data_IF_077466699871
#
_entry.id   IF_077466699871
#
_cell.length_a   1.000
_cell.length_b   1.000
_cell.length_c   1.000
_cell.angle_alpha   90.00
_cell.angle_beta   90.00
_cell.angle_gamma   90.00
#
_symmetry.space_group_name_H-M   'P 1'
#
loop_
_entity.id
_entity.type
_entity.pdbx_description
1 polymer ?
#
# COMPACT_ATOMS: atom_id res chain seq x y z
N UNK A 1 -31.65 -57.93 -5.11
CA UNK A 1 -30.33 -57.20 -5.39
C UNK A 1 -30.52 -55.67 -5.39
N UNK A 2 -31.90 -55.00 -6.05
CA UNK A 2 -32.17 -53.48 -6.53
C UNK A 2 -32.51 -53.09 -4.87
N UNK A 3 -33.54 -53.46 -3.98
CA UNK A 3 -33.79 -52.93 -2.80
C UNK A 3 -32.61 -52.45 -1.72
N UNK A 4 -31.50 -54.31 -1.61
CA UNK A 4 -30.29 -53.99 -0.57
C UNK A 4 -29.67 -53.19 -1.17
N UNK A 5 -29.75 -52.04 -2.79
CA UNK A 5 -28.64 -51.38 -2.65
C UNK A 5 -29.18 -50.06 -2.58
N UNK A 6 -30.47 -50.05 -2.74
CA UNK A 6 -31.21 -48.81 -2.46
C UNK A 6 -31.30 -48.13 -0.73
N UNK A 7 -31.47 -49.43 0.24
CA UNK A 7 -31.49 -49.25 1.92
C UNK A 7 -29.10 -48.55 2.14
N UNK A 8 -28.55 -49.42 1.22
CA UNK A 8 -27.13 -48.95 1.69
C UNK A 8 -27.10 -47.71 1.49
N UNK A 9 -27.55 -46.95 -0.02
CA UNK A 9 -27.09 -45.66 -0.56
C UNK A 9 -28.13 -44.73 0.56
N UNK A 10 -28.89 -44.96 0.91
CA UNK A 10 -29.87 -44.42 2.05
C UNK A 10 -29.01 -44.29 3.24
N UNK A 11 -28.75 -45.54 4.14
CA UNK A 11 -27.55 -45.65 4.99
C UNK A 11 -26.35 -44.05 4.80
N UNK A 12 -25.90 -44.50 3.75
CA UNK A 12 -24.67 -44.14 3.44
C UNK A 12 -25.04 -42.51 3.22
N UNK A 13 -25.60 -41.94 3.21
CA UNK A 13 -26.44 -40.91 2.81
C UNK A 13 -26.59 -39.77 4.11
N UNK A 14 -26.96 -40.70 4.74
CA UNK A 14 -27.74 -40.43 6.08
C UNK A 14 -27.17 -40.11 6.91
N UNK A 15 -25.61 -41.22 7.07
CA UNK A 15 -24.27 -41.03 7.57
C UNK A 15 -23.47 -39.82 7.10
N UNK A 16 -23.38 -39.24 5.71
CA UNK A 16 -22.82 -38.11 5.47
C UNK A 16 -23.84 -36.90 6.00
N UNK A 17 -24.83 -37.08 6.13
CA UNK A 17 -25.94 -36.26 6.39
C UNK A 17 -25.64 -35.68 7.99
N UNK A 18 -25.16 -36.74 8.69
CA UNK A 18 -25.16 -36.51 10.54
C UNK A 18 -23.39 -35.92 10.06
N UNK A 19 -22.64 -36.82 9.53
CA UNK A 19 -21.40 -36.70 9.78
C UNK A 19 -20.80 -35.07 9.53
N UNK A 20 -21.99 -34.55 8.42
CA UNK A 20 -22.07 -33.16 7.68
C UNK A 20 -22.65 -32.07 8.93
N UNK A 21 -23.18 -32.55 9.36
CA UNK A 21 -24.48 -31.72 10.02
C UNK A 21 -23.66 -31.61 11.79
N UNK A 22 -22.91 -32.78 12.18
CA UNK A 22 -22.78 -32.65 13.48
C UNK A 22 -20.96 -32.49 13.52
N UNK A 23 -20.08 -32.77 12.48
CA UNK A 23 -18.99 -32.72 12.28
C UNK A 23 -18.51 -31.23 11.86
N UNK A 24 -19.36 -30.40 11.45
CA UNK A 24 -19.06 -28.96 11.46
C UNK A 24 -18.79 -28.29 11.99
N UNK A 25 -19.34 -28.52 13.57
CA UNK A 25 -19.01 -27.28 14.04
C UNK A 25 -17.72 -27.77 15.07
N UNK A 26 -17.58 -29.06 15.31
CA UNK A 26 -15.66 -29.69 15.47
C UNK A 26 -14.84 -29.42 14.73
N UNK A 27 -14.89 -29.56 13.39
CA UNK A 27 -14.18 -29.22 12.09
C UNK A 27 -13.68 -27.60 12.18
N UNK A 28 -14.91 -26.61 11.96
CA UNK A 28 -14.77 -24.97 12.62
C UNK A 28 -13.92 -24.95 13.80
N UNK A 29 -14.51 -25.59 14.54
CA UNK A 29 -13.78 -25.47 15.88
C UNK A 29 -12.24 -25.77 15.79
N UNK A 30 -12.05 -26.61 15.17
CA UNK A 30 -10.44 -27.34 14.99
C UNK A 30 -9.79 -26.18 13.81
N UNK A 31 -10.29 -25.72 12.65
CA UNK A 31 -9.88 -24.53 11.69
C UNK A 31 -9.43 -23.34 12.59
N UNK A 32 -10.39 -22.92 13.81
CA UNK A 32 -10.20 -21.58 14.42
C UNK A 32 -9.17 -21.83 15.47
N UNK A 33 -8.86 -22.91 15.87
CA UNK A 33 -8.29 -22.99 16.86
C UNK A 33 -6.95 -22.63 16.29
N UNK A 34 -6.93 -24.02 15.06
CA UNK A 34 -5.41 -23.73 14.17
C UNK A 34 -5.03 -22.40 13.68
N UNK A 35 -5.97 -21.51 13.21
CA UNK A 35 -5.91 -20.02 12.74
C UNK A 35 -5.34 -19.51 14.39
N UNK A 36 -5.69 -19.69 15.20
CA UNK A 36 -5.44 -18.73 16.52
C UNK A 36 -4.25 -19.13 16.61
N UNK A 37 -3.15 -20.23 16.56
CA UNK A 37 -2.27 -20.67 17.10
C UNK A 37 -1.20 -20.35 15.90
N UNK A 38 -1.59 -20.35 14.72
CA UNK A 38 -1.01 -19.48 13.71
C UNK A 38 -0.33 -17.84 13.19
N UNK A 39 -1.74 -17.52 13.66
CA UNK A 39 -2.02 -15.79 13.32
C UNK A 39 -2.05 -14.62 14.20
N UNK A 40 -2.41 -15.19 15.71
CA UNK A 40 -2.54 -14.41 16.61
C UNK A 40 -0.94 -14.36 17.57
N UNK A 41 -1.09 -13.40 17.64
CA UNK A 41 0.41 -12.58 18.25
C UNK A 41 1.76 -13.11 17.98
N UNK A 42 1.64 -13.78 16.78
CA UNK A 42 2.83 -14.29 15.97
C UNK A 42 3.36 -12.85 15.09
N UNK A 43 4.27 -12.35 15.01
CA UNK A 43 5.15 -11.43 14.25
C UNK A 43 5.77 -12.46 12.87
N UNK A 44 4.91 -12.60 12.12
CA UNK A 44 5.42 -12.77 10.86
C UNK A 44 6.84 -12.62 9.75
N UNK A 45 6.90 -10.97 10.31
CA UNK A 45 7.89 -11.18 9.38
C UNK A 45 9.48 -10.89 10.68
N UNK A 46 9.06 -11.57 12.05
CA UNK A 46 10.27 -12.16 12.51
C UNK A 46 11.43 -13.59 11.53
N UNK A 47 10.54 -14.36 10.25
CA UNK A 47 10.98 -14.98 9.54
C UNK A 47 11.89 -14.74 8.13
N UNK A 48 11.49 -13.21 8.34
CA UNK A 48 12.68 -12.79 7.03
C UNK A 48 13.57 -12.21 7.42
N UNK A 49 14.56 -12.67 6.02
CA UNK A 49 15.98 -11.97 5.93
C UNK A 49 16.16 -10.88 6.43
N UNK A 50 17.25 -10.08 7.17
CA UNK A 50 17.18 -8.73 7.09
C UNK A 50 17.50 -8.45 5.53
N UNK A 51 17.07 -7.27 5.71
CA UNK A 51 16.81 -6.40 4.29
C UNK A 51 15.64 -5.13 4.11
N UNK A 52 15.13 -4.91 3.44
CA UNK A 52 13.74 -4.29 2.97
C UNK A 52 13.14 -5.18 2.40
N UNK A 53 12.08 -5.09 3.08
CA UNK A 53 10.49 -5.76 2.54
C UNK A 53 9.54 -5.01 2.19
N UNK A 54 8.77 -4.70 1.04
CA UNK A 54 7.89 -3.82 1.01
C UNK A 54 6.53 -4.83 0.70
N UNK A 55 5.51 -3.98 1.37
CA UNK A 55 4.05 -4.45 1.65
C UNK A 55 3.00 -3.56 0.53
N UNK A 56 2.49 -3.70 -0.24
CA UNK A 56 1.80 -3.38 -1.01
C UNK A 56 -0.06 -3.43 -0.74
N UNK A 57 -0.22 -2.31 0.14
CA UNK A 57 -1.58 -2.54 1.30
C UNK A 57 -2.56 -1.78 0.73
N UNK A 58 -1.94 -1.11 -0.51
CA UNK A 58 -3.26 -0.58 -1.46
C UNK A 58 -2.67 0.08 -2.68
N UNK A 59 -3.08 -0.71 -3.86
CA UNK A 59 -2.53 -0.12 -5.49
C UNK A 59 -3.38 0.35 -5.97
N UNK A 60 -4.74 0.77 -5.65
CA UNK A 60 -6.23 1.25 -6.44
C UNK A 60 -5.91 3.23 -6.13
N UNK A 61 -6.46 3.29 -7.07
CA UNK A 61 -6.55 5.18 -7.48
C UNK A 61 -7.97 5.56 -7.00
N UNK A 62 -8.18 6.62 -6.80
CA UNK A 62 -9.63 7.25 -6.05
C UNK A 62 -10.62 6.28 -6.83
N UNK A 63 -10.61 6.00 -8.71
CA UNK A 63 -11.90 5.15 -8.55
C UNK A 63 -12.14 4.12 -8.07
N UNK A 64 -13.52 3.47 -7.80
CA UNK A 64 -14.03 2.51 -7.09
C UNK A 64 -13.35 1.12 -8.14
N UNK A 65 -13.11 0.66 -7.01
CA UNK A 65 -12.22 -0.69 -7.40
C UNK A 65 -12.49 -1.81 -6.14
N UNK A 66 -12.75 -2.71 -6.38
CA UNK A 66 -13.77 -3.96 -5.69
C UNK A 66 -12.60 -4.67 -4.94
N UNK A 67 -11.41 -4.85 -5.20
CA UNK A 67 -10.35 -5.48 -4.98
C UNK A 67 -8.86 -5.00 -4.62
N UNK A 68 -8.76 -3.58 -4.70
CA UNK A 68 -7.81 -2.75 -4.62
C UNK A 68 -8.16 -1.92 -3.07
N UNK A 69 -7.50 -1.57 -2.51
CA UNK A 69 -7.59 -0.21 -1.34
C UNK A 69 -6.83 0.53 -2.64
N UNK A 70 -7.44 1.97 -1.69
CA UNK A 70 -6.88 3.16 -1.83
C UNK A 70 -4.85 3.32 -1.64
N UNK A 71 -4.02 3.96 -2.39
CA UNK A 71 -2.48 4.11 -2.45
C UNK A 71 -2.23 3.73 -1.41
N UNK A 72 -1.20 2.77 -0.85
CA UNK A 72 -0.84 2.69 0.11
C UNK A 72 0.57 1.46 -0.15
N UNK A 73 1.82 1.95 0.55
CA UNK A 73 2.62 1.09 0.56
C UNK A 73 3.32 1.08 1.96
N UNK A 74 3.51 -0.24 2.27
CA UNK A 74 4.80 -0.03 3.45
C UNK A 74 6.01 -0.35 3.40
N UNK A 75 7.04 -0.15 4.11
CA UNK A 75 8.36 -1.16 3.84
C UNK A 75 8.58 -1.11 5.23
N UNK A 76 9.07 -2.69 5.36
CA UNK A 76 10.55 -2.74 6.89
C UNK A 76 11.43 -3.00 6.44
N UNK A 77 12.43 -2.23 6.87
CA UNK A 77 13.87 -2.18 6.60
C UNK A 77 14.46 -2.50 8.48
N UNK A 78 15.19 -4.11 8.05
CA UNK A 78 15.12 -4.26 9.62
C UNK A 78 14.69 -4.51 10.34
N UNK A 79 14.68 -3.64 11.68
CA UNK A 79 13.57 -3.39 12.76
C UNK A 79 13.04 -2.32 12.81
N UNK A 80 12.89 -1.34 11.42
CA UNK A 80 11.65 -0.32 11.34
C UNK A 80 10.99 -0.45 10.65
N UNK A 81 9.78 0.47 10.68
CA UNK A 81 8.81 -0.13 9.94
C UNK A 81 8.04 1.50 9.05
N UNK A 82 7.52 1.47 8.25
CA UNK A 82 7.65 2.83 7.56
C UNK A 82 6.28 2.62 6.90
N UNK A 83 4.84 3.57 6.93
CA UNK A 83 4.03 4.08 5.51
C UNK A 83 3.87 4.97 4.91
N UNK A 84 3.84 4.60 3.71
CA UNK A 84 4.07 5.49 2.58
C UNK A 84 2.41 5.90 2.14
N UNK A 85 1.98 6.85 2.07
CA UNK A 85 0.32 7.00 2.13
C UNK A 85 -0.90 5.88 3.03
N UNK A 86 -1.43 6.54 3.12
CA UNK A 86 -2.13 6.09 3.53
C UNK A 86 -3.83 6.01 3.03
N UNK A 87 -4.27 5.13 1.83
CA UNK A 87 -5.50 5.59 1.45
C UNK A 87 -6.50 4.40 1.63
N UNK A 88 -8.03 4.84 1.29
CA UNK A 88 -9.07 4.25 2.13
C UNK A 88 -8.73 2.67 2.52
N UNK A 89 -9.03 1.82 2.92
CA UNK A 89 -9.05 0.04 3.20
C UNK A 89 -7.56 -0.16 3.17
N UNK A 90 -6.53 0.74 2.83
CA UNK A 90 -5.47 0.06 2.92
C UNK A 90 -4.84 -0.27 4.79
N UNK A 91 -5.01 -0.04 5.69
CA UNK A 91 -4.66 -0.40 7.16
C UNK A 91 -5.49 -1.58 7.30
N UNK A 92 -6.30 -1.80 7.01
CA UNK A 92 -6.80 -3.48 7.32
C UNK A 92 -6.20 -4.05 6.80
N UNK A 93 -6.28 -4.37 4.80
CA UNK A 93 -4.64 -5.09 4.28
C UNK A 93 -3.93 -5.18 5.05
N UNK A 94 -3.20 -4.28 5.10
CA UNK A 94 -1.68 -4.49 6.13
C UNK A 94 -1.90 -4.72 7.23
N UNK A 95 -2.83 -4.73 8.24
CA UNK A 95 -2.70 -5.83 9.47
C UNK A 95 -3.04 -7.09 9.27
N UNK A 96 -3.74 -6.90 7.74
CA UNK A 96 -4.21 -8.93 7.53
C UNK A 96 -2.29 -9.33 6.75
N UNK A 97 -1.98 -8.83 6.43
CA UNK A 97 -0.60 -9.20 5.92
C UNK A 97 0.32 -9.15 7.21
N UNK A 98 0.03 -9.00 7.90
CA UNK A 98 0.91 -9.32 9.52
C UNK A 98 2.13 -7.79 9.89
N UNK A 99 1.45 -7.19 8.86
CA UNK A 99 2.53 -5.94 9.50
C UNK A 99 3.18 -5.51 10.40
N UNK A 100 4.45 -5.65 10.85
CA UNK A 100 4.78 -5.23 12.57
C UNK A 100 4.19 -3.39 12.67
N UNK A 101 3.16 -3.42 13.24
CA UNK A 101 2.48 -1.83 14.14
C UNK A 101 3.76 -1.33 15.03
N UNK A 102 4.14 -2.22 15.84
CA UNK A 102 4.87 -2.09 17.00
C UNK A 102 6.36 -1.65 16.67
N UNK A 103 6.71 -1.82 14.94
CA UNK A 103 7.80 -1.14 14.61
C UNK A 103 7.85 -0.04 13.64
N UNK A 104 6.83 0.67 13.78
CA UNK A 104 6.30 1.98 12.94
C UNK A 104 7.10 3.27 14.13
N UNK A 105 8.20 3.57 12.55
CA UNK A 105 8.86 4.71 12.94
C UNK A 105 8.23 5.92 12.44
N UNK A 106 7.32 5.92 11.34
CA UNK A 106 6.72 6.89 10.92
C UNK A 106 5.87 6.80 9.52
N UNK A 107 5.00 8.17 9.22
CA UNK A 107 3.94 7.80 7.88
C UNK A 107 4.49 8.68 7.26
N UNK A 108 4.66 9.00 5.84
CA UNK A 108 5.39 9.37 4.86
C UNK A 108 3.92 10.05 3.42
N UNK A 109 3.82 11.28 3.47
CA UNK A 109 2.67 11.58 2.73
C UNK A 109 3.45 11.50 1.46
N UNK A 110 2.91 11.32 0.39
CA UNK A 110 3.39 12.05 -0.95
C UNK A 110 2.97 13.13 -1.88
N UNK A 111 1.45 13.77 -1.20
CA UNK A 111 1.06 14.39 -1.53
C UNK A 111 -0.59 14.67 -0.29
N UNK A 112 -1.58 15.66 -1.08
CA UNK A 112 -2.04 15.81 0.14
C UNK A 112 -3.66 15.55 -0.66
N UNK A 113 -4.05 14.68 -1.97
CA UNK A 113 -5.36 14.17 -2.45
C UNK A 113 -5.60 13.30 -1.57
N UNK A 114 -6.92 13.18 -1.29
CA UNK A 114 -7.90 12.78 -0.50
C UNK A 114 -7.72 10.93 -0.36
N UNK A 115 -7.50 10.32 -1.77
CA UNK A 115 -7.03 8.84 -2.00
C UNK A 115 -5.72 8.45 -0.98
N UNK A 116 -5.30 9.43 -0.77
CA UNK A 116 -3.62 9.20 -0.24
C UNK A 116 -3.64 9.21 1.49
N UNK A 117 -5.03 9.92 1.83
CA UNK A 117 -5.00 10.21 3.39
C UNK A 117 -6.23 9.92 3.89
N UNK A 118 -6.97 9.20 3.69
CA UNK A 118 -8.54 8.90 3.60
C UNK A 118 -8.04 7.62 4.54
N UNK A 119 -7.74 7.30 5.02
CA UNK A 119 -7.42 5.74 5.95
C UNK A 119 -6.22 6.32 7.18
N UNK A 120 -5.55 8.21 7.01
CA UNK A 120 -4.71 8.51 8.06
C UNK A 120 -5.18 8.11 9.47
N UNK A 121 -6.28 8.19 9.55
CA UNK A 121 -6.90 8.08 11.12
C UNK A 121 -6.94 6.82 11.36
N UNK A 122 -7.36 5.72 10.35
CA UNK A 122 -7.20 4.56 11.19
C UNK A 122 -6.12 4.44 11.21
N UNK A 123 -4.73 4.31 10.31
CA UNK A 123 -3.03 4.15 10.37
C UNK A 123 -2.96 4.45 11.88
N UNK A 124 -3.13 6.23 12.13
CA UNK A 124 -2.76 6.27 13.62
C UNK A 124 -3.59 5.89 14.82
N UNK A 125 -4.57 5.74 14.64
CA UNK A 125 -4.82 4.66 15.30
C UNK A 125 -4.65 3.10 15.63
N UNK A 126 -4.21 2.70 14.59
CA UNK A 126 -3.54 1.22 14.82
C UNK A 126 -2.15 1.40 15.33
N UNK A 127 -1.26 2.57 14.62
CA UNK A 127 -0.04 3.00 15.46
C UNK A 127 -0.29 3.12 17.01
N UNK A 128 -1.00 3.58 17.30
CA UNK A 128 -0.79 3.86 18.72
C UNK A 128 -1.55 2.49 19.76
N UNK A 129 -2.82 1.79 19.43
CA UNK A 129 -3.08 0.89 19.87
C UNK A 129 -2.46 -0.48 19.74
N UNK A 130 -2.42 -1.17 18.36
CA UNK A 130 -1.78 -1.97 18.29
C UNK A 130 0.16 -1.97 18.26
N UNK A 131 0.12 -0.87 18.00
CA UNK A 131 1.52 -0.33 17.88
C UNK A 131 2.17 -0.40 19.69
N UNK A 132 0.96 0.00 20.40
CA UNK A 132 1.69 0.51 21.31
C UNK A 132 2.51 1.51 21.82
N UNK A 133 2.13 2.85 21.09
CA UNK A 133 3.12 3.89 21.00
C UNK A 133 2.83 4.81 22.47
N UNK A 134 3.72 5.72 23.18
CA UNK A 134 3.91 6.16 23.92
C UNK A 134 4.00 7.97 23.61
N UNK A 135 4.32 7.99 22.28
CA UNK A 135 4.27 9.21 21.77
C UNK A 135 3.73 9.30 20.57
N UNK A 136 2.76 10.42 19.86
CA UNK A 136 2.26 10.46 18.63
C UNK A 136 3.41 9.84 17.54
N UNK A 137 2.82 9.05 16.73
CA UNK A 137 3.22 9.03 15.20
C UNK A 137 3.81 9.98 14.93
N UNK A 138 5.37 10.29 14.40
CA UNK A 138 5.83 11.23 13.20
C UNK A 138 5.25 10.88 11.70
N UNK A 139 4.63 12.24 11.24
CA UNK A 139 3.70 11.77 9.54
C UNK A 139 4.32 13.04 9.25
N UNK A 140 5.40 12.57 8.04
CA UNK A 140 6.22 13.20 7.04
C UNK A 140 5.73 13.67 6.02
N UNK A 141 5.47 14.70 5.52
CA UNK A 141 4.66 15.46 4.17
C UNK A 141 5.26 16.66 3.69
N UNK A 142 4.51 17.39 3.25
CA UNK A 142 4.15 18.54 2.24
C UNK A 142 3.66 19.88 2.92
N UNK A 143 3.67 20.93 2.68
CA UNK A 143 3.22 22.01 3.27
C UNK A 143 1.51 21.60 3.07
N UNK A 144 0.82 21.85 4.90
CA UNK A 144 -0.63 21.45 4.53
C UNK A 144 -0.73 20.28 6.02
N UNK A 145 0.66 19.30 6.40
CA UNK A 145 -0.04 17.92 6.38
C UNK A 145 0.31 18.57 8.06
N UNK A 146 0.65 19.27 8.99
CA UNK A 146 -0.28 19.65 10.16
C UNK A 146 -1.67 20.09 10.12
N UNK A 147 -1.93 20.88 9.21
CA UNK A 147 -3.71 21.03 9.32
C UNK A 147 -4.36 19.71 8.87
N UNK A 148 -3.93 18.52 8.08
CA UNK A 148 -4.50 17.11 7.79
C UNK A 148 -4.24 16.68 9.17
N UNK A 149 -2.72 16.66 9.77
CA UNK A 149 -2.71 15.70 10.97
C UNK A 149 -3.70 16.27 11.74
N UNK A 150 -3.81 17.58 12.36
CA UNK A 150 -4.54 17.82 13.32
C UNK A 150 -5.87 17.77 13.31
N UNK A 151 -6.72 17.77 12.10
CA UNK A 151 -7.91 17.59 11.80
C UNK A 151 -8.40 16.23 11.94
N UNK A 152 -7.45 15.06 11.66
CA UNK A 152 -7.49 13.51 12.03
C UNK A 152 -7.30 13.79 13.72
N UNK A 153 -6.53 14.18 14.10
CA UNK A 153 -6.29 14.11 15.52
C UNK A 153 -7.69 14.46 16.23
N UNK A 154 -8.19 15.39 16.15
CA UNK A 154 -9.69 16.26 16.45
C UNK A 154 -10.59 15.18 16.20
N UNK A 155 -10.94 14.94 14.85
CA UNK A 155 -12.15 13.70 14.94
C UNK A 155 -11.50 12.28 15.68
N UNK A 156 -10.61 12.09 15.70
CA UNK A 156 -10.65 10.83 16.61
C UNK A 156 -10.34 10.84 17.78
N UNK A 157 -10.34 12.19 18.80
CA UNK A 157 -10.16 12.58 20.02
C UNK A 157 -11.46 11.84 21.01
N UNK A 158 -12.17 12.03 20.47
CA UNK A 158 -13.79 10.98 21.09
C UNK A 158 -13.61 9.70 21.08
N UNK A 159 -12.94 9.24 20.42
CA UNK A 159 -13.02 7.19 20.19
C UNK A 159 -11.43 7.54 21.26
N UNK A 160 -10.79 8.02 21.04
CA UNK A 160 -9.50 7.95 22.13
C UNK A 160 -9.55 7.83 23.96
N UNK A 161 -10.78 8.94 24.13
CA UNK A 161 -11.10 8.84 25.79
C UNK A 161 -12.04 7.74 25.90
N UNK A 162 -12.87 6.65 24.78
CA UNK A 162 -13.51 5.93 25.38
C UNK A 162 -12.19 4.57 25.14
N UNK A 163 -11.34 4.83 25.08
CA UNK A 163 -10.70 3.28 24.31
C UNK A 163 -9.77 3.85 26.07
N UNK A 164 -9.16 5.13 25.80
CA UNK A 164 -8.37 4.46 27.45
C UNK A 164 -9.58 4.38 28.45
N UNK A 165 -10.80 4.61 28.11
CA UNK A 165 -11.77 4.26 29.74
C UNK A 165 -12.12 3.32 29.56
N UNK A 166 -11.91 2.54 28.65
CA UNK A 166 -12.46 0.73 28.14
C UNK A 166 -11.04 -0.28 28.53
N UNK A 167 -9.95 0.32 27.99
CA UNK A 167 -8.70 -0.46 28.37
C UNK A 167 -7.87 0.13 29.63
N UNK A 168 -7.91 1.44 29.60
CA UNK A 168 -6.87 1.58 30.74
C UNK A 168 -5.70 2.16 29.97
N UNK A 169 -4.82 3.07 30.42
CA UNK A 169 -3.55 3.59 29.75
C UNK A 169 -2.29 3.25 29.91
N UNK A 170 -2.36 1.61 30.50
CA UNK A 170 -1.49 0.28 29.90
C UNK A 170 -1.83 0.07 28.64
N UNK A 171 -2.64 -0.35 28.00
CA UNK A 171 -2.90 -0.47 26.83
C UNK A 171 -3.08 0.97 25.38
N UNK A 172 -4.16 1.69 26.16
CA UNK A 172 -4.20 2.72 25.59
C UNK A 172 -3.71 4.47 26.12
N UNK A 173 -2.43 4.47 25.63
CA UNK A 173 -1.60 4.98 26.50
C UNK A 173 -1.86 6.41 25.85
N UNK A 174 -2.82 7.48 26.79
CA UNK A 174 -3.33 8.77 26.38
C UNK A 174 -2.08 9.44 25.70
N UNK A 175 -0.74 9.67 26.03
CA UNK A 175 0.12 10.35 25.01
C UNK A 175 0.98 9.95 24.34
N UNK A 176 0.33 8.38 23.64
CA UNK A 176 0.58 7.89 22.26
C UNK A 176 -0.47 8.00 21.58
N UNK A 177 -1.74 8.82 21.44
CA UNK A 177 -2.38 9.26 20.69
C UNK A 177 -1.86 9.87 19.70
N UNK A 178 -2.50 9.85 18.17
CA UNK A 178 -2.47 10.76 17.02
C UNK A 178 -0.99 10.89 16.60
N UNK A 179 -1.19 11.78 15.32
CA UNK A 179 0.24 11.90 14.58
C UNK A 179 0.85 13.79 15.39
N UNK A 180 1.69 13.19 14.79
CA UNK A 180 2.75 14.41 14.68
C UNK A 180 3.17 15.18 13.63
N UNK A 181 3.00 16.15 12.97
CA UNK A 181 3.34 16.76 11.64
C UNK A 181 4.71 17.02 11.59
N UNK A 182 5.53 16.37 10.68
CA UNK A 182 6.86 16.77 10.00
C UNK A 182 6.78 17.25 8.74
N UNK A 183 6.83 18.93 8.76
CA UNK A 183 6.55 19.38 7.61
C UNK A 183 8.19 19.10 6.38
N UNK A 184 8.13 18.50 5.73
CA UNK A 184 9.09 18.41 4.49
C UNK A 184 9.48 19.67 3.63
N UNK A 185 10.14 20.46 3.69
CA UNK A 185 10.94 21.88 3.11
C UNK A 185 12.16 21.39 2.56
N UNK A 186 12.05 21.22 1.27
CA UNK A 186 13.30 20.96 0.59
C UNK A 186 13.96 22.78 0.38
N UNK A 187 15.06 22.39 0.60
CA UNK A 187 16.16 23.56 0.24
C UNK A 187 15.77 24.38 -1.44
N UNK A 188 15.81 25.70 -1.18
CA UNK A 188 15.77 26.39 -2.60
C UNK A 188 16.71 25.82 -3.72
N UNK A 189 16.51 25.26 -4.30
CA UNK A 189 16.80 24.99 -5.98
C UNK A 189 17.18 23.48 -5.94
N UNK A 190 16.57 22.83 -3.79
CA UNK A 190 17.09 21.43 -4.25
C UNK A 190 15.70 20.09 -4.74
N UNK A 191 16.52 18.99 -5.55
CA UNK A 191 14.91 18.36 -6.48
C UNK A 191 15.39 16.66 -4.82
N UNK A 192 15.87 17.19 -4.36
CA UNK A 192 15.94 15.64 -3.32
C UNK A 192 16.49 16.29 -1.74
N UNK A 193 16.11 15.70 -0.62
CA UNK A 193 16.86 15.99 0.87
C UNK A 193 16.67 14.76 1.82
N UNK A 194 17.38 14.22 2.22
CA UNK A 194 17.23 12.73 3.47
C UNK A 194 16.31 13.78 4.12
N UNK A 195 15.95 12.88 5.17
CA UNK A 195 14.66 13.52 5.92
C UNK A 195 14.57 12.54 6.95
N UNK A 196 14.65 11.42 6.91
CA UNK A 196 15.20 10.06 7.70
C UNK A 196 16.09 9.26 7.65
N UNK A 197 17.40 9.55 9.03
CA UNK A 197 18.48 8.67 8.52
C UNK A 197 18.93 8.14 10.10
N UNK A 198 18.18 6.81 10.50
CA UNK A 198 18.48 6.24 11.69
C UNK A 198 18.65 4.59 11.76
N UNK A 199 19.32 4.39 12.58
CA UNK A 199 20.07 2.85 12.38
C UNK A 199 20.14 2.13 11.54
N UNK A 200 20.22 3.03 10.42
CA UNK A 200 20.68 2.54 8.87
C UNK A 200 20.28 2.43 7.91
N UNK A 201 18.86 3.00 8.21
CA UNK A 201 17.86 3.26 7.16
C UNK A 201 17.59 4.86 6.62
N UNK A 202 17.81 5.01 5.64
CA UNK A 202 18.20 6.35 5.27
C UNK A 202 16.72 7.00 4.28
N UNK A 203 15.81 7.65 4.07
CA UNK A 203 14.69 8.02 3.20
C UNK A 203 15.24 9.21 3.19
N UNK A 204 14.64 9.41 1.39
CA UNK A 204 14.98 10.48 0.34
C UNK A 204 13.35 11.44 0.14
N UNK A 205 13.05 12.27 0.47
CA UNK A 205 12.06 12.92 -0.20
C UNK A 205 12.79 13.52 -1.28
N UNK A 206 12.01 13.93 -2.24
CA UNK A 206 12.42 13.56 -3.70
C UNK A 206 11.01 14.75 -4.64
N UNK A 207 11.41 15.57 -4.98
CA UNK A 207 10.60 16.45 -5.79
C UNK A 207 9.41 15.96 -7.30
N UNK A 208 8.56 15.72 -7.32
CA UNK A 208 7.95 15.14 -8.35
C UNK A 208 7.12 16.35 -8.92
N UNK A 209 6.65 15.63 -10.24
CA UNK A 209 5.56 16.30 -10.68
C UNK A 209 3.82 16.46 -10.89
N UNK A 210 3.32 17.06 -10.18
CA UNK A 210 2.38 16.59 -10.33
C UNK A 210 1.04 17.68 -9.88
N UNK A 211 1.14 18.84 -11.21
CA UNK A 211 0.37 20.05 -11.25
C UNK A 211 -1.18 19.57 -11.16
N UNK A 212 -1.89 20.44 -10.50
CA UNK A 212 -1.50 21.82 -9.60
C UNK A 212 -0.60 21.64 -7.79
N UNK A 213 -0.91 20.04 -7.99
CA UNK A 213 -0.49 20.28 -6.35
C UNK A 213 0.81 19.89 -6.80
N UNK A 214 1.48 21.08 -5.71
CA UNK A 214 2.59 21.68 -5.16
C UNK A 214 2.59 21.76 -3.47
N UNK A 215 3.27 21.55 -3.15
CA UNK A 215 5.10 20.37 -3.41
C UNK A 215 3.94 18.76 -3.34
N UNK A 216 4.59 18.09 -3.95
CA UNK A 216 4.61 16.57 -4.19
C UNK A 216 5.84 15.78 -4.08
N UNK A 217 5.49 14.48 -3.57
CA UNK A 217 7.17 13.83 -2.86
C UNK A 217 7.22 12.29 -3.65
N UNK A 218 8.51 12.33 -4.05
CA UNK A 218 8.37 10.73 -4.24
C UNK A 218 9.63 10.22 -3.15
N UNK A 219 10.00 8.89 -2.84
CA UNK A 219 10.30 8.83 -1.59
C UNK A 219 11.34 7.75 -2.23
N UNK A 220 12.92 7.34 -1.89
CA UNK A 220 13.88 6.89 -1.97
C UNK A 220 14.51 6.33 -0.07
N UNK A 221 14.27 5.05 -0.07
CA UNK A 221 14.81 4.29 1.06
C UNK A 221 15.63 3.07 0.34
N UNK A 222 16.44 3.31 1.61
CA UNK A 222 18.59 2.64 1.66
C UNK A 222 18.08 1.70 2.78
N UNK A 223 18.64 0.55 2.87
CA UNK A 223 18.79 -0.68 3.77
C UNK A 223 20.04 -1.20 3.46
N UNK A 224 21.08 -1.34 4.46
CA UNK A 224 22.61 -2.53 3.74
C UNK A 224 22.39 -2.68 2.36
N UNK A 225 22.70 -1.78 1.49
CA UNK A 225 22.96 -1.45 0.30
C UNK A 225 21.57 -2.44 -1.07
N UNK A 226 20.53 -2.54 -0.16
CA UNK A 226 19.43 -2.38 -1.20
C UNK A 226 18.47 -0.89 -0.67
N UNK A 227 17.78 -1.30 -2.68
CA UNK A 227 16.89 0.33 -2.62
C UNK A 227 15.99 0.01 -2.74
N UNK A 228 14.45 0.96 -2.70
CA UNK A 228 13.47 1.05 -3.56
C UNK A 228 13.11 2.49 -3.21
N UNK A 229 12.24 2.52 -4.31
CA UNK A 229 11.89 3.83 -5.09
C UNK A 229 10.52 4.18 -5.50
N UNK A 230 9.65 5.16 -4.45
CA UNK A 230 8.11 5.27 -4.82
C UNK A 230 7.91 6.61 -4.82
N UNK A 231 7.38 6.03 -6.15
CA UNK A 231 6.93 7.76 -7.24
C UNK A 231 6.23 8.73 -6.46
N UNK A 232 5.28 8.47 -5.66
CA UNK A 232 3.70 8.98 -5.32
C UNK A 232 2.89 9.13 -7.06
N UNK A 233 2.40 10.22 -6.69
CA UNK A 233 1.92 10.60 -8.25
C UNK A 233 2.44 11.79 -8.89
N UNK A 234 2.82 11.77 -10.36
CA UNK A 234 3.91 11.96 -11.30
C UNK A 234 3.63 11.80 -12.43
N UNK A 235 4.05 12.69 -13.64
CA UNK A 235 3.99 12.39 -15.16
C UNK A 235 5.64 12.16 -14.50
N UNK A 236 6.14 12.14 -16.15
CA UNK A 236 7.79 11.76 -16.14
C UNK A 236 8.78 12.50 -15.44
N UNK A 237 9.37 12.08 -13.92
CA UNK A 237 9.96 13.40 -13.13
C UNK A 237 11.45 13.15 -13.06
N UNK A 238 12.10 13.91 -13.79
CA UNK A 238 13.69 13.76 -14.41
C UNK A 238 14.35 13.78 -13.11
N UNK A 239 13.59 14.51 -12.09
CA UNK A 239 14.81 14.50 -10.73
C UNK A 239 14.23 13.34 -9.87
N UNK A 240 12.68 12.61 -10.02
CA UNK A 240 12.96 11.56 -9.73
C UNK A 240 13.93 10.59 -9.97
N UNK A 241 13.88 10.52 -11.28
CA UNK A 241 14.76 9.28 -11.87
C UNK A 241 16.22 9.69 -11.66
N UNK A 242 16.74 10.75 -11.11
CA UNK A 242 17.95 11.45 -11.43
C UNK A 242 18.00 10.53 -9.74
N UNK A 243 17.36 10.56 -8.34
CA UNK A 243 17.57 10.35 -7.69
C UNK A 243 17.14 8.95 -7.59
N UNK A 244 16.31 8.07 -8.25
CA UNK A 244 15.93 6.87 -8.22
C UNK A 244 17.51 5.99 -8.95
N UNK A 245 18.66 6.52 -9.00
CA UNK A 245 19.55 5.54 -9.82
C UNK A 245 20.03 4.18 -9.07
N UNK A 246 20.15 3.11 -10.24
CA UNK A 246 20.13 2.27 -9.55
C UNK A 246 19.67 2.01 -8.22
N UNK A 247 18.14 1.70 -8.86
CA UNK A 247 17.61 1.43 -7.07
C UNK A 247 16.95 -0.39 -7.51
N UNK A 248 16.97 -1.33 -6.84
CA UNK A 248 16.50 -2.71 -6.58
C UNK A 248 15.19 -2.62 -7.27
N UNK A 249 14.60 -1.68 -6.94
CA UNK A 249 12.63 -1.92 -6.90
C UNK A 249 12.24 -0.46 -7.04
N UNK A 250 11.67 0.09 -7.92
CA UNK A 250 10.76 0.95 -7.86
C UNK A 250 9.18 0.50 -7.92
N UNK A 251 8.72 1.53 -7.63
CA UNK A 251 7.14 1.91 -7.91
C UNK A 251 6.73 2.82 -8.29
N UNK A 252 6.38 2.60 -9.13
CA UNK A 252 5.46 4.11 -9.83
C UNK A 252 4.09 4.13 -10.36
N UNK A 253 3.14 5.50 -10.24
CA UNK A 253 1.82 5.33 -10.75
C UNK A 253 1.53 5.12 -12.11
N UNK A 254 0.59 4.88 -12.58
CA UNK A 254 0.49 4.53 -13.48
C UNK A 254 -1.26 4.97 -14.27
N UNK A 255 -1.46 5.63 -15.57
CA UNK A 255 -2.35 5.61 -16.16
C UNK A 255 -2.42 5.33 -17.24
N UNK A 256 -3.60 4.35 -17.79
CA UNK A 256 -3.38 4.19 -19.20
C UNK A 256 -3.95 5.07 -19.74
N UNK A 257 -3.63 6.08 -20.83
CA UNK A 257 -4.23 7.09 -21.41
C UNK A 257 -5.91 6.73 -21.97
N UNK A 258 -5.19 5.89 -23.43
CA UNK A 258 -6.15 5.23 -24.18
C UNK A 258 -7.88 4.55 -23.06
N UNK A 259 -7.39 4.05 -22.40
CA UNK A 259 -8.63 3.14 -21.52
C UNK A 259 -9.36 4.33 -20.88
N UNK A 260 -8.87 5.57 -20.35
CA UNK A 260 -9.09 6.82 -19.71
C UNK A 260 -9.78 7.62 -20.45
N UNK A 261 -9.15 7.76 -21.53
CA UNK A 261 -10.30 8.46 -22.69
C UNK A 261 -11.45 7.61 -23.10
N UNK A 262 -11.36 6.82 -23.30
CA UNK A 262 -12.84 5.74 -23.77
C UNK A 262 -13.39 6.05 -23.04
N UNK A 263 -13.11 5.73 -21.55
CA UNK A 263 -14.29 5.86 -20.55
C UNK A 263 -15.05 7.21 -20.59
N UNK A 264 -14.25 8.04 -20.67
CA UNK A 264 -14.28 9.46 -20.82
C UNK A 264 -15.47 9.78 -21.79
N UNK A 265 -15.22 9.09 -23.11
CA UNK A 265 -16.07 9.36 -24.49
C UNK A 265 -17.38 8.48 -23.98
N UNK A 266 -17.24 7.45 -23.12
CA UNK A 266 -18.43 6.81 -23.18
C UNK A 266 -19.40 7.47 -21.16
N UNK A 267 -18.62 8.02 -20.82
CA UNK A 267 -19.28 8.63 -19.65
C UNK A 267 -20.16 9.94 -19.89
N UNK A 268 -19.22 10.65 -21.35
CA UNK A 268 -20.22 11.54 -22.08
C UNK A 268 -21.39 11.23 -22.91
N UNK A 269 -21.07 10.07 -23.27
CA UNK A 269 -22.40 9.51 -24.43
C UNK A 269 -23.31 9.19 -23.73
N UNK A 270 -23.12 9.21 -21.86
CA UNK A 270 -24.37 8.23 -21.36
C UNK A 270 -24.68 9.67 -20.13
N UNK A 271 -24.62 10.85 -21.04
CA UNK A 271 -24.75 12.25 -20.18
C UNK A 271 -24.14 12.26 -18.96
N UNK A 272 -23.30 12.52 -18.61
CA UNK A 272 -21.92 12.35 -17.64
C UNK A 272 -21.10 13.38 -17.97
N UNK A 273 -21.21 14.81 -18.59
CA UNK A 273 -20.23 15.60 -18.77
C UNK A 273 -19.23 15.79 -17.51
N UNK A 274 -19.71 15.65 -16.47
CA UNK A 274 -18.80 16.38 -15.67
C UNK A 274 -17.48 15.22 -15.05
N UNK A 275 -17.99 13.97 -14.73
CA UNK A 275 -17.37 12.85 -14.65
C UNK A 275 -16.64 12.77 -16.11
N UNK A 276 -16.90 12.67 -17.14
CA UNK A 276 -16.26 12.96 -18.76
C UNK A 276 -14.89 13.78 -18.38
N UNK A 277 -15.15 15.23 -17.66
CA UNK A 277 -14.14 16.02 -17.50
C UNK A 277 -13.10 16.30 -16.79
N UNK A 278 -13.26 15.20 -15.86
CA UNK A 278 -12.61 14.28 -14.82
C UNK A 278 -11.16 13.37 -15.82
N UNK A 279 -12.08 12.52 -16.12
CA UNK A 279 -11.51 11.36 -16.91
C UNK A 279 -10.22 12.14 -18.23
N UNK A 280 -10.36 13.24 -18.60
CA UNK A 280 -9.75 14.22 -19.86
C UNK A 280 -8.74 14.79 -18.53
N UNK A 281 -9.05 15.40 -17.41
CA UNK A 281 -7.73 16.09 -16.79
C UNK A 281 -7.09 15.09 -16.43
N UNK A 282 -7.22 14.32 -15.59
CA UNK A 282 -6.47 13.10 -15.18
C UNK A 282 -5.10 12.77 -15.94
N UNK A 283 -5.43 12.85 -16.91
CA UNK A 283 -4.42 12.48 -18.20
C UNK A 283 -3.05 13.55 -18.38
N UNK A 284 -3.05 14.08 -17.63
CA UNK A 284 -2.40 15.61 -17.59
C UNK A 284 -1.14 15.60 -16.65
N UNK A 285 -1.29 14.50 -15.52
CA UNK A 285 -0.52 14.94 -14.13
C UNK A 285 -0.59 13.26 -14.03
N UNK A 286 -0.51 12.45 -14.88
CA UNK A 286 0.13 10.79 -14.06
C UNK A 286 0.50 10.35 -15.28
N UNK A 287 1.44 9.45 -15.02
CA UNK A 287 2.22 9.09 -16.07
C UNK A 287 1.76 7.84 -16.73
N UNK A 288 1.93 7.69 -17.81
CA UNK A 288 1.92 6.66 -18.74
C UNK A 288 2.41 4.81 -18.25
N UNK A 289 1.77 3.89 -18.66
CA UNK A 289 2.68 2.88 -18.02
C UNK A 289 4.10 2.98 -19.07
N UNK A 290 4.27 3.59 -20.05
CA UNK A 290 5.03 3.54 -20.85
C UNK A 290 6.48 4.84 -20.21
N UNK A 291 5.77 5.90 -20.12
CA UNK A 291 6.65 7.10 -19.09
C UNK A 291 6.82 6.36 -17.71
N UNK A 292 6.04 5.29 -16.88
CA UNK A 292 6.98 4.87 -15.86
C UNK A 292 8.17 3.99 -16.47
N UNK A 293 7.81 2.83 -17.70
CA UNK A 293 8.58 2.14 -18.08
C UNK A 293 10.11 3.01 -18.17
N UNK A 294 10.08 4.26 -18.97
CA UNK A 294 10.80 5.09 -19.48
C UNK A 294 11.85 5.46 -18.05
N UNK A 295 11.34 5.83 -17.06
CA UNK A 295 11.50 6.30 -16.00
C UNK A 295 12.27 5.39 -15.31
N UNK A 296 11.66 4.27 -15.33
CA UNK A 296 12.65 3.17 -14.48
C UNK A 296 13.86 2.27 -15.47
N UNK A 297 13.63 2.53 -16.69
CA UNK A 297 14.91 2.46 -17.78
C UNK A 297 15.68 3.05 -17.91
N UNK A 298 15.37 4.24 -17.15
CA UNK A 298 16.57 6.00 -17.17
C UNK A 298 17.02 5.73 -15.55
N UNK A 299 16.32 5.44 -15.11
CA UNK A 299 16.68 5.42 -13.58
C UNK A 299 17.86 3.66 -13.58
N UNK A 300 17.69 3.05 -14.54
CA UNK A 300 18.27 1.48 -14.49
C UNK A 300 18.44 0.67 -13.23
N UNK A 301 16.57 0.82 -12.51
CA UNK A 301 15.62 0.49 -12.05
C UNK A 301 16.06 -1.58 -12.07
N UNK A 302 16.13 -2.47 -11.30
CA UNK A 302 16.24 -3.63 -11.70
C UNK A 302 14.89 -4.19 -11.89
N UNK A 303 13.98 -4.01 -11.13
CA UNK A 303 12.72 -4.34 -11.13
C UNK A 303 11.42 -3.28 -10.83
N UNK A 304 10.48 -2.37 -11.57
CA UNK A 304 9.63 -1.66 -11.96
C UNK A 304 8.35 -2.29 -11.88
N UNK A 305 7.05 -2.23 -10.46
CA UNK A 305 6.19 -2.20 -10.20
C UNK A 305 5.30 -1.20 -10.25
N UNK A 306 4.17 -1.47 -11.21
CA UNK A 306 3.31 -0.22 -11.53
C UNK A 306 2.13 -0.13 -10.39
N UNK A 307 2.12 0.68 -9.74
CA UNK A 307 0.62 1.20 -8.55
C UNK A 307 -0.28 2.41 -8.84
N UNK A 308 -1.22 2.13 -8.24
CA UNK A 308 -2.03 3.89 -8.36
C UNK A 308 -2.62 3.64 -9.79
N UNK A 309 -3.56 2.55 -9.78
CA UNK A 309 -3.60 1.78 -11.38
C UNK A 309 -4.73 2.82 -11.86
N UNK A 310 -5.14 3.16 -12.80
CA UNK A 310 -5.76 4.25 -13.11
C UNK A 310 -6.03 3.91 -14.98
N UNK A 311 -7.65 3.33 -15.21
CA UNK A 311 -8.44 3.35 -14.66
C UNK A 311 -8.31 1.45 -13.69
N UNK A 312 -9.46 0.94 -12.82
CA UNK A 312 -8.75 -0.37 -12.37
C UNK A 312 -8.42 -1.52 -13.41
N UNK A 313 -7.82 -2.13 -13.03
CA UNK A 313 -7.57 -3.85 -13.80
C UNK A 313 -8.18 -4.70 -13.53
N UNK A 314 -9.45 -5.29 -13.17
CA UNK A 314 -10.45 -6.21 -12.57
C UNK A 314 -9.87 -7.61 -12.78
N UNK A 315 -9.46 -7.61 -14.07
CA UNK A 315 -8.71 -9.33 -14.26
C UNK A 315 -7.36 -9.17 -15.43
N UNK A 316 -6.69 -10.27 -14.47
CA UNK A 316 -5.29 -10.40 -15.82
C UNK A 316 -5.45 -10.51 -17.05
N UNK A 317 -6.84 -10.66 -17.57
CA UNK A 317 -6.85 -10.32 -19.29
C UNK A 317 -6.29 -8.91 -19.80
N UNK A 318 -6.50 -8.00 -18.77
CA UNK A 318 -7.20 -6.47 -19.15
C UNK A 318 -5.41 -6.11 -19.20
N UNK A 319 -4.99 -6.81 -18.00
CA UNK A 319 -3.46 -6.47 -17.65
C UNK A 319 -2.65 -5.93 -19.24
N UNK A 320 -2.32 -6.95 -20.19
CA UNK A 320 -2.04 -6.38 -21.70
C UNK A 320 -2.39 -5.20 -22.02
N UNK A 321 -3.85 -4.94 -22.20
CA UNK A 321 -4.17 -3.66 -22.68
C UNK A 321 -3.76 -2.68 -21.61
N UNK A 322 -3.48 -2.50 -20.52
CA UNK A 322 -3.36 -1.57 -19.76
C UNK A 322 -1.65 -1.38 -19.93
N UNK A 323 -0.79 -2.44 -19.93
CA UNK A 323 0.20 -2.31 -20.11
C UNK A 323 0.94 -1.51 -21.30
N UNK A 324 -0.01 -1.88 -22.12
CA UNK A 324 0.53 -0.71 -23.50
C UNK A 324 1.79 -1.18 -23.97
N UNK A 325 2.73 -0.83 -24.65
CA UNK A 325 4.17 -0.89 -25.05
C UNK A 325 5.00 -1.17 -23.80
N UNK A 326 4.90 -0.32 -23.09
CA UNK A 326 5.61 -0.30 -21.35
C UNK A 326 6.70 -1.87 -21.68
N UNK A 327 5.68 -2.97 -21.54
CA UNK A 327 7.17 -4.16 -21.54
C UNK A 327 8.41 -4.05 -22.41
N UNK A 328 7.91 -3.40 -23.78
CA UNK A 328 9.23 -2.85 -24.91
C UNK A 328 9.84 -2.29 -24.48
N UNK A 329 9.47 -1.83 -23.48
CA UNK A 329 10.30 -0.15 -22.95
C UNK A 329 11.43 -0.72 -21.62
N UNK A 330 10.64 -0.66 -21.32
CA UNK A 330 11.44 -1.69 -19.56
C UNK A 330 12.10 -3.13 -19.73
N UNK A 331 13.77 -3.47 -20.06
CA UNK A 331 14.24 -4.31 -20.12
C UNK A 331 13.86 -5.50 -18.87
N UNK A 332 13.67 -4.79 -17.87
CA UNK A 332 13.87 -5.65 -16.48
C UNK A 332 12.32 -6.46 -16.25
N UNK A 333 12.37 -6.70 -14.75
CA UNK A 333 10.98 -7.29 -14.47
C UNK A 333 10.12 -6.06 -14.34
N UNK A 334 8.61 -6.49 -14.90
CA UNK A 334 7.41 -5.29 -14.75
C UNK A 334 6.10 -6.40 -14.39
N UNK A 335 5.86 -5.23 -13.25
CA UNK A 335 4.71 -6.08 -12.60
C UNK A 335 3.80 -5.23 -12.56
N UNK A 336 2.07 -5.45 -12.56
CA UNK A 336 1.00 -4.61 -12.34
C UNK A 336 1.13 -5.18 -10.42
N UNK A 337 1.25 -4.05 -9.27
CA UNK A 337 0.91 -4.14 -7.90
C UNK A 337 -0.72 -4.70 -7.93
N UNK A 338 -0.66 -5.44 -7.03
CA UNK A 338 -1.73 -6.36 -6.68
C UNK A 338 -2.24 -6.31 -4.37
N UNK A 339 -2.97 -6.07 -3.89
CA UNK A 339 -3.19 -5.83 -2.83
C UNK A 339 -2.51 -7.11 -1.86
N UNK A 340 -1.62 -6.97 -0.99
CA UNK A 340 -1.30 -8.05 -0.43
C UNK A 340 0.49 -9.06 -1.05
N UNK A 341 0.59 -8.14 -2.35
CA UNK A 341 1.93 -8.30 -2.79
C UNK A 341 2.84 -7.50 -1.52
N UNK A 342 3.54 -8.95 -1.47
CA UNK A 342 4.76 -8.61 -0.99
C UNK A 342 6.22 -8.77 -1.32
N UNK A 343 7.20 -7.76 -1.44
CA UNK A 343 8.71 -7.85 -2.04
C UNK A 343 9.54 -7.72 -1.00
N UNK A 344 9.76 -8.95 -1.15
CA UNK A 344 11.66 -9.02 -0.33
C UNK A 344 12.75 -8.93 -1.02
N UNK A 345 13.94 -7.77 -0.89
CA UNK A 345 15.11 -7.51 -1.32
C UNK A 345 15.91 -8.02 0.13
N UNK A 346 16.32 -9.14 0.16
CA UNK A 346 17.58 -9.76 0.69
C UNK A 346 18.82 -8.81 1.34
N UNK A 347 18.92 -8.60 2.56
CA UNK A 347 20.42 -7.97 2.64
C UNK A 347 21.65 -8.52 1.74
N UNK A 348 22.61 -7.97 1.30
CA UNK A 348 24.12 -8.68 0.76
C UNK A 348 23.58 -10.14 -0.55
N UNK A 349 22.18 -9.92 -1.26
CA UNK A 349 22.20 -10.53 -2.59
C UNK A 349 21.21 -9.49 -3.50
N UNK A 350 21.34 -9.83 -4.58
CA UNK A 350 20.69 -8.78 -5.42
C UNK A 350 19.02 -9.16 -6.02
N UNK A 351 18.75 -10.18 -4.67
CA UNK A 351 17.40 -11.29 -5.17
C UNK A 351 15.95 -10.32 -4.70
N UNK A 352 15.34 -10.17 -6.00
CA UNK A 352 13.53 -9.52 -5.53
C UNK A 352 12.75 -10.48 -5.32
N UNK A 353 12.00 -11.23 -4.66
CA UNK A 353 11.54 -12.22 -4.70
C UNK A 353 9.87 -12.08 -3.73
N UNK A 354 9.22 -11.80 -4.68
CA UNK A 354 7.66 -11.72 -4.80
C UNK A 354 7.05 -12.76 -3.89
N UNK A 355 6.41 -12.15 -3.44
CA UNK A 355 5.71 -13.30 -2.07
C UNK A 355 3.57 -12.68 -1.99
N UNK A 356 2.81 -13.74 -1.58
CA UNK A 356 1.58 -13.05 -0.99
C UNK A 356 1.27 -12.48 0.05
N UNK A 357 0.78 -11.67 0.90
CA UNK A 357 0.55 -11.93 2.67
C UNK A 357 -0.93 -11.86 2.48
N UNK A 358 -1.80 -11.73 1.84
CA UNK A 358 -3.34 -12.23 1.57
C UNK A 358 -3.67 -13.28 0.92
#
# INVERSE_FOLDING_TARGET
MKRGMMFVLGAVLLLAGLALLFGRPFIAEQAFRRALDTNVGVDQSAAFADGLHLYVCGSGSPMPDADRAGPSLAVLAGNQAFIFDSGSGSIRKLGRMGFPMGKLRGEFLTHLHSDHIDGLGESLLQAWIAGGRSSPLPVYGPEGTDKVVAAFNAAYQIDSTYRVAHHGPKVANPTGFGGAAQIIALPDGADSQVIYDQEGVKITAIRVIHDPVKPAFGYRIDYKGRSIAISGDTVYAPAFVAASKGVDLMLHDALNKDMVAALGAKLAERGQPRTAQIMHDIQGYHASPEDAARAGKDAGAGTLVLYHLVPPVPARLIEPLFLGQAPKVFPGTLKLAQDGMIVHLPAGSKAVEFASGL
#
